data_IF_076588728424
#
_entry.id   IF_076588728424
#
_cell.length_a   1.000
_cell.length_b   1.000
_cell.length_c   1.000
_cell.angle_alpha   90.00
_cell.angle_beta   90.00
_cell.angle_gamma   90.00
#
_symmetry.space_group_name_H-M   'P 1'
#
loop_
_entity.id
_entity.type
_entity.pdbx_description
1 polymer ?
#
# COMPACT_ATOMS: atom_id res chain seq x y z
N UNK A 1 -13.71 -10.84 4.60
CA UNK A 1 -12.53 -11.44 2.90
C UNK A 1 -11.73 -10.89 2.70
N UNK A 2 -11.11 -9.39 2.69
CA UNK A 2 -9.74 -9.07 2.40
C UNK A 2 -8.70 -9.06 3.53
N UNK A 3 -8.91 -9.18 4.77
CA UNK A 3 -8.23 -9.26 5.63
C UNK A 3 -7.47 -10.81 6.06
N UNK A 4 -8.08 -11.81 5.36
CA UNK A 4 -7.02 -12.71 5.56
C UNK A 4 -5.99 -13.45 4.95
N UNK A 5 -6.14 -12.75 3.46
CA UNK A 5 -4.94 -12.66 2.64
C UNK A 5 -4.02 -11.43 2.58
N UNK A 6 -4.35 -10.46 3.97
CA UNK A 6 -3.20 -9.71 4.28
C UNK A 6 -2.34 -10.12 4.67
N UNK A 7 -1.40 -11.77 5.61
CA UNK A 7 -0.37 -11.67 6.49
C UNK A 7 0.50 -12.78 4.69
N UNK A 8 -0.32 -12.89 3.43
CA UNK A 8 0.54 -13.52 2.62
C UNK A 8 1.29 -12.39 1.96
N UNK A 9 0.83 -11.22 2.21
CA UNK A 9 1.43 -9.84 1.50
C UNK A 9 2.76 -8.74 2.10
N UNK A 10 4.08 -8.97 1.59
CA UNK A 10 4.76 -8.11 2.63
C UNK A 10 4.42 -6.26 2.31
N UNK A 11 3.48 -6.06 1.25
CA UNK A 11 3.53 -4.58 1.24
C UNK A 11 1.64 -4.27 0.95
N UNK A 12 1.01 -3.69 1.37
CA UNK A 12 -0.06 -3.47 1.35
C UNK A 12 -0.17 -2.05 0.52
N UNK A 13 -0.42 -1.47 -0.61
CA UNK A 13 -0.48 -0.06 -1.15
C UNK A 13 -1.98 0.18 -1.62
N UNK A 14 -2.65 1.53 -0.47
CA UNK A 14 -3.58 1.99 -0.60
C UNK A 14 -4.09 3.16 -1.44
N UNK A 15 -5.28 3.07 -2.60
CA UNK A 15 -5.85 4.03 -3.48
C UNK A 15 -5.95 5.52 -2.59
N UNK A 16 -6.06 6.33 -2.97
CA UNK A 16 -6.34 7.57 -2.98
C UNK A 16 -8.00 7.55 -2.12
N UNK A 17 -8.98 6.98 -2.62
CA UNK A 17 -10.32 6.96 -2.15
C UNK A 17 -10.29 6.25 -1.22
N UNK A 18 -9.77 5.68 -0.94
CA UNK A 18 -9.56 4.29 0.08
C UNK A 18 -8.51 5.25 1.59
N UNK A 19 -8.11 6.30 1.25
CA UNK A 19 -6.91 6.95 2.04
C UNK A 19 -7.54 6.95 3.42
N UNK A 20 -8.67 7.09 3.93
CA UNK A 20 -9.41 7.52 4.66
C UNK A 20 -9.43 6.07 5.66
N UNK A 21 -9.43 5.06 5.45
CA UNK A 21 -9.13 3.80 6.11
C UNK A 21 -7.68 3.46 6.37
N UNK A 22 -6.97 4.23 6.16
CA UNK A 22 -5.49 3.71 6.29
C UNK A 22 -5.05 3.90 7.64
N UNK A 23 -5.61 4.71 8.63
CA UNK A 23 -5.30 4.53 9.98
C UNK A 23 -6.02 2.75 10.69
N UNK A 24 -6.99 2.64 9.94
CA UNK A 24 -7.37 1.10 10.50
C UNK A 24 -6.26 -0.07 10.21
N UNK A 25 -6.30 0.34 8.44
CA UNK A 25 -5.41 -1.02 7.61
C UNK A 25 -4.05 -1.09 8.71
N UNK A 26 -3.50 0.14 8.77
CA UNK A 26 -2.06 0.54 9.74
C UNK A 26 -2.66 -0.18 10.94
N UNK A 27 -2.94 -0.13 11.79
CA UNK A 27 -3.48 -0.77 13.12
C UNK A 27 -2.84 -2.78 12.67
N UNK A 28 -3.83 -2.90 11.72
CA UNK A 28 -4.38 -4.59 11.01
C UNK A 28 -2.59 -4.67 10.82
N UNK A 29 -2.07 -4.28 10.07
CA UNK A 29 -1.00 -4.75 8.88
C UNK A 29 0.40 -4.33 9.83
N UNK A 30 0.39 -3.33 10.85
CA UNK A 30 1.29 -3.17 12.00
C UNK A 30 1.32 -4.75 12.44
N UNK A 31 0.37 -4.82 13.50
CA UNK A 31 0.19 -6.26 13.95
C UNK A 31 0.94 -7.28 13.55
N UNK A 32 0.51 -7.38 12.10
CA UNK A 32 0.79 -8.54 10.78
C UNK A 32 2.40 -8.67 10.38
N UNK A 33 2.91 -7.02 10.51
CA UNK A 33 4.10 -6.80 10.22
C UNK A 33 4.08 -6.41 8.55
N UNK A 34 2.92 -6.40 7.95
CA UNK A 34 3.30 -5.78 6.63
C UNK A 34 3.10 -4.35 6.36
N UNK A 35 3.83 -3.84 5.47
CA UNK A 35 4.17 -3.02 5.46
C UNK A 35 2.82 -2.18 4.81
N UNK A 36 2.39 -0.94 5.02
CA UNK A 36 1.33 -0.13 4.37
C UNK A 36 1.83 1.45 3.93
N UNK A 37 1.41 1.26 2.53
CA UNK A 37 1.95 2.72 1.73
C UNK A 37 0.19 3.12 1.55
N UNK A 38 0.34 4.60 1.37
CA UNK A 38 -0.48 5.00 0.83
C UNK A 38 -0.59 6.02 -0.51
N UNK A 39 -1.03 6.17 -1.33
CA UNK A 39 -0.63 6.64 -2.41
C UNK A 39 -1.62 8.10 -2.95
N UNK A 40 -0.81 8.97 -3.21
CA UNK A 40 -1.73 10.55 -3.54
C UNK A 40 -2.13 10.52 -5.09
N UNK A 41 -3.91 11.13 -5.06
CA UNK A 41 -4.43 11.15 -6.46
C UNK A 41 -3.30 11.40 -8.02
N UNK A 42 -2.43 12.14 -7.64
CA UNK A 42 -1.59 12.45 -8.74
C UNK A 42 -0.98 11.37 -8.73
N UNK A 43 0.01 10.35 -7.82
CA UNK A 43 0.63 9.44 -7.70
C UNK A 43 0.48 8.09 -8.29
N UNK A 44 -0.77 7.75 -7.83
CA UNK A 44 -1.38 6.65 -7.43
C UNK A 44 -1.92 6.64 -9.97
N UNK A 45 -2.09 7.23 -10.36
CA UNK A 45 -2.47 8.05 -11.36
C UNK A 45 -0.70 8.01 -12.35
N UNK A 46 0.34 8.09 -11.83
CA UNK A 46 1.49 8.26 -12.15
C UNK A 46 1.84 6.39 -12.17
N UNK A 47 1.88 6.20 -10.92
CA UNK A 47 2.09 4.71 -10.82
C UNK A 47 1.44 3.66 -11.67
N UNK A 48 0.50 3.51 -11.84
CA UNK A 48 -0.19 2.79 -12.63
C UNK A 48 0.01 2.91 -14.32
N UNK A 49 0.45 4.13 -14.91
CA UNK A 49 1.06 4.76 -15.87
C UNK A 49 2.78 4.49 -15.93
N UNK A 50 3.09 4.10 -15.13
CA UNK A 50 4.84 4.01 -14.95
C UNK A 50 4.91 2.75 -14.28
N UNK A 51 4.94 1.40 -15.10
CA UNK A 51 5.16 0.47 -14.03
C UNK A 51 6.58 0.66 -13.21
N UNK A 52 7.81 1.05 -13.82
CA UNK A 52 9.21 1.35 -13.20
C UNK A 52 9.26 2.16 -12.11
N UNK A 53 8.28 3.04 -11.63
CA UNK A 53 8.20 3.95 -10.82
C UNK A 53 7.45 3.41 -9.69
N UNK A 54 6.16 2.08 -10.55
CA UNK A 54 5.70 1.83 -9.44
C UNK A 54 6.61 0.53 -8.34
N UNK A 55 7.55 0.03 -9.01
CA UNK A 55 8.83 -0.79 -8.72
C UNK A 55 9.33 -0.53 -7.82
N UNK A 56 9.83 1.10 -8.03
CA UNK A 56 10.74 2.03 -7.48
C UNK A 56 10.19 2.55 -6.06
N UNK A 57 8.78 2.47 -6.51
CA UNK A 57 8.13 3.20 -4.95
C UNK A 57 7.85 2.18 -3.94
N UNK A 58 7.52 0.67 -4.65
CA UNK A 58 7.39 -0.49 -3.60
C UNK A 58 9.03 -0.42 -2.87
N UNK A 59 9.77 -0.43 -3.62
CA UNK A 59 11.37 -0.91 -3.33
C UNK A 59 11.36 0.47 -2.02
N UNK A 60 11.00 1.78 -1.95
CA UNK A 60 10.98 2.73 -1.40
C UNK A 60 10.64 2.30 0.10
N UNK A 61 9.15 1.47 -0.13
CA UNK A 61 8.70 1.20 1.55
C UNK A 61 9.44 0.11 1.97
N UNK A 62 10.17 -0.66 1.77
CA UNK A 62 11.11 -1.71 2.11
C UNK A 62 12.75 -1.53 2.72
N UNK A 63 12.87 -0.24 2.03
CA UNK A 63 14.18 0.38 2.83
C UNK A 63 13.78 0.97 4.10
#
# INVERSE_FOLDING_TARGET
AHREMLPEFDLVILAPQVASNFDDMKAETDKLGIKLAKTEGAQYIKLTRDGQGALAFVQQQFD
#
